data_IF_441067902273
#
_entry.id   IF_441067902273
#
_cell.length_a   1.000
_cell.length_b   1.000
_cell.length_c   1.000
_cell.angle_alpha   90.00
_cell.angle_beta   90.00
_cell.angle_gamma   90.00
#
_symmetry.space_group_name_H-M   'P 1'
#
loop_
_entity.id
_entity.type
_entity.pdbx_description
1 polymer ?
#
# COMPACT_ATOMS: atom_id res chain seq x y z
N UNK A 1 -6.89 62.01 -20.01
CA UNK A 1 -6.63 61.18 -21.43
C UNK A 1 -5.47 60.24 -21.51
N UNK A 2 -6.00 58.75 -22.23
CA UNK A 2 -4.97 57.85 -22.40
C UNK A 2 -3.88 57.78 -21.56
N UNK A 3 -3.21 56.98 -21.24
CA UNK A 3 -3.06 55.84 -21.51
C UNK A 3 -3.13 54.33 -20.90
N UNK A 4 -4.32 53.69 -21.55
CA UNK A 4 -4.61 52.35 -21.51
C UNK A 4 -3.34 51.33 -22.88
N UNK A 5 -3.37 50.22 -22.36
CA UNK A 5 -2.56 49.41 -23.05
C UNK A 5 -0.71 49.18 -22.66
N UNK A 6 -0.09 48.33 -22.50
CA UNK A 6 -0.36 46.74 -23.31
C UNK A 6 0.64 45.83 -21.85
N UNK A 7 -0.56 44.91 -21.38
CA UNK A 7 0.29 43.70 -20.68
C UNK A 7 0.14 42.70 -21.43
N UNK A 8 0.87 42.62 -22.50
CA UNK A 8 0.27 41.42 -23.67
C UNK A 8 0.58 40.13 -22.46
N UNK A 9 0.19 39.12 -22.92
CA UNK A 9 -0.09 38.07 -22.09
C UNK A 9 0.95 37.22 -22.45
N UNK A 10 1.62 36.84 -21.79
CA UNK A 10 2.55 35.18 -21.56
C UNK A 10 1.52 34.83 -19.96
N UNK A 11 0.49 33.91 -20.43
CA UNK A 11 1.43 33.17 -21.17
C UNK A 11 0.89 31.80 -20.22
N UNK A 12 0.52 31.11 -19.27
CA UNK A 12 0.36 30.03 -18.38
C UNK A 12 1.96 29.65 -18.60
N UNK A 13 2.33 29.24 -17.19
CA UNK A 13 3.64 28.70 -16.76
C UNK A 13 2.52 28.06 -15.49
N UNK A 14 1.68 27.05 -15.36
CA UNK A 14 0.83 26.95 -14.41
C UNK A 14 2.66 25.62 -14.39
N UNK A 15 3.29 25.63 -13.24
CA UNK A 15 3.92 25.03 -11.95
C UNK A 15 3.22 23.67 -12.33
N UNK A 16 4.07 23.04 -12.77
CA UNK A 16 3.42 21.29 -12.39
C UNK A 16 3.93 21.29 -11.06
N UNK A 17 2.90 21.79 -10.12
CA UNK A 17 3.32 21.12 -8.46
C UNK A 17 3.54 19.51 -8.45
N UNK A 18 4.90 19.45 -7.84
CA UNK A 18 5.02 17.31 -7.93
C UNK A 18 3.40 17.30 -7.35
N UNK A 19 2.78 16.68 -7.82
CA UNK A 19 1.41 15.81 -6.51
C UNK A 19 1.90 15.64 -5.12
N UNK A 20 1.71 16.51 -4.18
CA UNK A 20 1.87 16.98 -2.59
C UNK A 20 1.51 15.44 -2.07
N UNK A 21 1.13 14.46 -2.61
CA UNK A 21 0.85 13.19 -1.65
C UNK A 21 2.41 13.75 -0.43
N UNK A 22 1.87 13.68 0.46
CA UNK A 22 2.39 13.90 1.72
C UNK A 22 3.23 13.00 1.76
N UNK A 23 4.58 12.60 1.91
CA UNK A 23 5.52 11.29 1.40
C UNK A 23 6.07 11.42 2.95
N UNK A 24 5.75 10.09 3.28
CA UNK A 24 5.82 10.08 4.90
C UNK A 24 7.65 9.69 4.76
N UNK A 25 8.26 10.51 5.74
CA UNK A 25 9.43 10.87 5.86
C UNK A 25 10.60 10.55 6.98
N UNK A 26 10.64 9.54 7.17
CA UNK A 26 10.97 8.93 8.50
C UNK A 26 13.02 9.36 8.80
N UNK A 27 12.89 9.47 9.85
CA UNK A 27 14.23 9.91 10.06
C UNK A 27 15.31 8.89 10.26
N UNK A 28 16.59 9.26 9.81
CA UNK A 28 17.60 7.85 9.54
C UNK A 28 18.73 7.99 10.72
N UNK A 29 18.79 7.21 11.52
CA UNK A 29 20.18 7.38 12.71
C UNK A 29 21.21 6.87 11.97
N UNK A 30 21.98 7.88 11.30
CA UNK A 30 23.52 7.61 10.98
C UNK A 30 24.23 8.95 10.87
N UNK A 31 25.62 9.40 10.79
CA UNK A 31 25.91 10.56 10.21
C UNK A 31 25.52 11.09 9.77
N UNK A 32 25.40 12.44 9.75
CA UNK A 32 25.00 13.43 9.06
C UNK A 32 25.77 14.15 7.58
N UNK A 33 25.53 13.62 6.34
CA UNK A 33 26.33 13.86 5.32
C UNK A 33 25.65 14.54 4.27
N UNK A 34 24.80 14.92 4.69
CA UNK A 34 23.60 15.88 4.18
C UNK A 34 24.07 17.00 3.30
N UNK A 35 24.69 17.66 2.52
CA UNK A 35 24.06 19.29 1.86
C UNK A 35 23.78 20.08 2.38
N UNK A 36 23.62 21.32 2.80
CA UNK A 36 22.94 22.16 3.39
C UNK A 36 22.26 22.04 4.56
N UNK A 37 23.11 21.45 5.55
CA UNK A 37 22.44 21.69 6.82
C UNK A 37 21.19 20.56 6.72
N UNK A 38 21.07 19.63 5.98
CA UNK A 38 19.84 18.60 5.81
C UNK A 38 20.26 17.18 6.77
N UNK A 39 19.42 16.81 7.20
CA UNK A 39 19.68 15.33 7.95
C UNK A 39 19.19 14.21 7.06
N UNK A 40 19.84 13.18 6.99
CA UNK A 40 19.69 11.91 6.58
C UNK A 40 17.69 11.81 6.82
N UNK A 41 17.25 11.10 5.86
CA UNK A 41 15.60 10.75 6.43
C UNK A 41 15.50 9.48 5.38
N UNK A 42 14.44 8.73 5.61
CA UNK A 42 14.59 7.03 4.57
C UNK A 42 13.00 7.63 4.25
N UNK A 43 12.35 6.92 2.99
CA UNK A 43 11.26 7.14 2.35
C UNK A 43 11.29 6.46 1.03
N UNK A 44 10.29 5.35 1.57
CA UNK A 44 10.17 3.87 0.87
C UNK A 44 11.17 3.12 0.98
N UNK A 45 12.02 2.90 1.85
CA UNK A 45 12.98 1.86 1.46
C UNK A 45 15.12 2.67 1.33
N UNK A 46 14.36 4.07 0.59
CA UNK A 46 15.27 4.74 0.28
C UNK A 46 15.75 5.45 1.00
N UNK A 47 17.28 5.91 1.39
CA UNK A 47 18.02 7.20 2.27
C UNK A 47 18.00 8.41 1.29
N UNK A 48 17.80 9.56 1.55
CA UNK A 48 17.77 10.71 1.14
C UNK A 48 17.83 11.88 2.20
N UNK A 49 18.54 13.14 1.60
CA UNK A 49 18.41 14.27 2.46
C UNK A 49 17.11 15.08 2.26
N UNK A 50 16.94 15.20 3.93
CA UNK A 50 15.63 16.21 3.85
C UNK A 50 15.31 16.36 5.30
N UNK A 51 13.79 16.93 5.40
CA UNK A 51 13.12 17.12 6.64
C UNK A 51 12.25 15.95 7.05
N UNK A 52 12.05 15.84 8.46
CA UNK A 52 11.97 14.47 8.40
C UNK A 52 10.20 14.91 9.02
N UNK A 53 9.48 14.00 8.92
CA UNK A 53 8.03 14.44 9.24
C UNK A 53 6.85 13.40 10.05
N UNK A 54 7.77 12.13 10.49
CA UNK A 54 7.40 11.22 11.04
C UNK A 54 8.17 11.42 13.01
N UNK A 55 7.68 10.59 13.69
CA UNK A 55 7.86 10.32 14.89
C UNK A 55 8.36 9.11 14.84
N UNK A 56 9.56 8.77 14.67
CA UNK A 56 10.26 7.20 14.56
C UNK A 56 10.74 6.98 13.20
N UNK A 57 11.57 5.43 13.26
CA UNK A 57 11.98 4.96 12.00
C UNK A 57 11.26 4.49 11.27
N UNK A 58 12.21 4.05 9.92
CA UNK A 58 11.22 3.47 8.48
C UNK A 58 10.99 1.92 9.33
N UNK A 59 11.81 1.33 10.00
CA UNK A 59 12.29 -0.30 10.86
C UNK A 59 10.52 0.27 11.37
N UNK A 60 10.63 0.46 12.52
CA UNK A 60 9.45 0.84 13.28
C UNK A 60 8.30 0.97 12.65
N UNK A 61 8.37 1.51 11.55
CA UNK A 61 6.61 1.59 10.80
C UNK A 61 6.54 0.76 10.29
N UNK A 62 7.21 0.22 9.37
CA UNK A 62 6.94 -1.40 8.66
C UNK A 62 6.93 -2.54 9.57
N UNK A 63 7.28 -2.10 10.95
CA UNK A 63 7.04 -3.40 12.09
C UNK A 63 5.86 -3.35 12.35
N UNK A 64 4.96 -2.90 11.77
CA UNK A 64 3.41 -2.79 12.09
C UNK A 64 2.45 -3.91 11.74
N UNK A 65 1.96 -5.05 12.64
CA UNK A 65 1.31 -5.81 12.42
C UNK A 65 0.04 -5.48 11.58
N UNK A 66 -0.05 -6.35 10.19
CA UNK A 66 -1.12 -6.14 9.25
C UNK A 66 -2.06 -7.14 9.81
N UNK A 67 -3.17 -6.63 10.06
CA UNK A 67 -4.05 -8.00 10.24
C UNK A 67 -4.54 -8.31 9.26
N UNK A 68 -4.13 -10.16 9.32
CA UNK A 68 -4.08 -10.80 7.73
C UNK A 68 -5.48 -11.38 8.33
N UNK A 69 -7.01 -11.12 7.43
CA UNK A 69 -7.78 -12.02 7.61
C UNK A 69 -7.60 -13.22 7.73
N UNK A 70 -7.79 -14.12 8.07
CA UNK A 70 -7.59 -15.69 8.01
C UNK A 70 -8.93 -15.81 7.32
N UNK A 71 -8.51 -16.42 6.02
CA UNK A 71 -9.84 -16.86 5.57
C UNK A 71 -9.96 -18.46 5.97
N UNK A 72 -11.80 -18.84 6.83
CA UNK A 72 -11.42 -20.28 7.19
C UNK A 72 -12.14 -20.79 5.78
N UNK A 73 -11.10 -21.35 5.30
CA UNK A 73 -11.49 -22.69 4.58
C UNK A 73 -12.15 -23.84 5.29
N UNK A 74 -13.36 -24.20 4.59
CA UNK A 74 -14.12 -25.53 4.84
C UNK A 74 -13.65 -26.33 4.24
N UNK A 75 -12.50 -27.41 5.09
CA UNK A 75 -12.28 -28.28 4.52
C UNK A 75 -13.23 -29.28 3.97
N UNK A 76 -13.09 -29.74 2.52
CA UNK A 76 -13.63 -30.80 1.72
C UNK A 76 -13.90 -31.44 2.62
N UNK A 77 -15.33 -32.50 2.71
CA UNK A 77 -16.03 -34.04 2.89
C UNK A 77 -14.90 -34.66 2.45
N UNK A 78 -14.22 -35.69 3.62
CA UNK A 78 -13.57 -36.86 2.92
C UNK A 78 -14.85 -37.75 2.40
N UNK A 79 -14.57 -37.82 1.47
CA UNK A 79 -15.75 -39.04 0.56
C UNK A 79 -14.64 -40.15 0.98
N UNK A 80 -15.33 -40.79 2.42
CA UNK A 80 -14.96 -42.33 2.42
C UNK A 80 -15.85 -43.03 1.59
N UNK A 81 -14.77 -43.59 0.65
CA UNK A 81 -15.32 -45.10 0.23
C UNK A 81 -15.08 -45.96 1.35
N UNK A 82 -16.53 -46.71 1.59
CA UNK A 82 -16.38 -47.63 2.15
C UNK A 82 -16.82 -48.59 1.64
N UNK A 83 -16.02 -49.47 1.57
CA UNK A 83 -15.86 -50.95 0.90
C UNK A 83 -17.10 -51.56 0.50
N UNK A 84 -18.23 -51.11 0.45
CA UNK A 84 -19.47 -51.88 0.40
C UNK A 84 -19.49 -51.78 -1.53
N UNK A 85 -19.02 -53.06 -1.70
CA UNK A 85 -19.08 -53.63 -3.10
C UNK A 85 -20.60 -52.97 -4.30
N UNK A 86 -19.94 -53.07 -5.38
CA UNK A 86 -21.68 -53.13 -6.22
C UNK A 86 -22.50 -53.98 -6.39
N UNK A 87 -23.12 -54.14 -5.70
CA UNK A 87 -24.40 -55.21 -5.39
C UNK A 87 -25.56 -55.38 -4.86
N UNK A 88 -26.35 -53.70 -4.29
CA UNK A 88 -27.57 -54.23 -3.40
C UNK A 88 -28.21 -52.93 -4.08
N UNK A 89 -29.12 -53.54 -5.18
CA UNK A 89 -29.88 -52.56 -5.79
C UNK A 89 -31.50 -52.44 -4.47
N UNK A 90 -31.22 -51.69 -3.65
CA UNK A 90 -31.73 -51.19 -2.88
C UNK A 90 -33.00 -50.41 -2.50
N UNK A 91 -34.30 -51.14 -3.96
CA UNK A 91 -35.90 -50.77 -3.45
C UNK A 91 -36.26 -49.57 -2.84
N UNK A 92 -36.03 -47.99 -3.70
CA UNK A 92 -37.18 -47.66 -3.59
C UNK A 92 -38.02 -46.82 -4.38
N UNK A 93 -38.93 -47.55 -4.96
CA UNK A 93 -40.07 -47.19 -5.70
C UNK A 93 -40.63 -45.86 -5.49
N UNK A 94 -40.43 -45.18 -6.58
CA UNK A 94 -41.59 -43.84 -6.91
C UNK A 94 -42.67 -44.05 -6.02
N UNK A 95 -43.25 -43.24 -5.10
CA UNK A 95 -44.81 -42.80 -5.08
C UNK A 95 -45.14 -42.52 -5.72
N UNK A 96 -46.54 -42.92 -6.19
CA UNK A 96 -47.55 -42.02 -6.69
C UNK A 96 -48.97 -41.94 -5.42
#
# INVERSE_FOLDING_TARGET
MKKLMMFAGLGLLSMAAPAAADAKLFPYPAANYCPSGLQPIQMGGVICCGVPNQAGTYSDYMRHPVAQRKRYYKPAPRVVYDSKSPGYWDSKSPSN
#
